data_IF_478136966033
#
_entry.id   IF_478136966033
#
_cell.length_a   1.000
_cell.length_b   1.000
_cell.length_c   1.000
_cell.angle_alpha   90.00
_cell.angle_beta   90.00
_cell.angle_gamma   90.00
#
_symmetry.space_group_name_H-M   'P 1'
#
loop_
_entity.id
_entity.type
_entity.pdbx_description
1 polymer ?
#
# COMPACT_ATOMS: atom_id res chain seq x y z
N UNK A 1 -21.39 0.13 5.95
CA UNK A 1 -19.98 -1.06 6.12
C UNK A 1 -19.02 0.36 6.65
N UNK A 2 -19.06 -0.26 8.06
CA UNK A 2 -18.16 0.65 8.92
C UNK A 2 -16.92 -0.95 9.43
N UNK A 3 -15.92 -0.62 8.95
CA UNK A 3 -14.70 -1.64 9.26
C UNK A 3 -13.95 -0.24 9.86
N UNK A 4 -13.41 -0.54 11.20
CA UNK A 4 -12.29 -0.05 11.28
C UNK A 4 -10.89 -0.93 12.15
N UNK A 5 -9.72 -0.67 11.52
CA UNK A 5 -8.64 -1.16 11.88
C UNK A 5 -7.41 -0.19 12.37
N UNK A 6 -7.66 -0.35 13.58
CA UNK A 6 -6.47 0.56 14.29
C UNK A 6 -5.39 -0.16 15.47
N UNK A 7 -4.28 0.26 15.47
CA UNK A 7 -2.85 -0.12 16.33
C UNK A 7 -2.95 -1.78 16.14
N UNK A 8 -3.01 -1.79 14.17
CA UNK A 8 -2.86 -3.67 14.28
C UNK A 8 -1.47 -3.88 13.75
N UNK A 9 -0.97 -5.07 13.73
CA UNK A 9 0.13 -5.41 12.78
C UNK A 9 -0.12 -6.57 12.02
N UNK A 10 0.79 -7.09 10.64
CA UNK A 10 0.63 -7.64 10.01
C UNK A 10 2.25 -8.47 9.52
N UNK A 11 2.93 -9.61 9.84
CA UNK A 11 4.32 -9.81 9.24
C UNK A 11 3.93 -11.23 8.61
N UNK A 12 4.45 -11.54 7.29
CA UNK A 12 4.20 -12.56 6.90
C UNK A 12 4.48 -12.74 5.21
N UNK A 13 4.30 -13.79 4.48
CA UNK A 13 4.52 -13.79 3.40
C UNK A 13 2.84 -14.24 2.91
N UNK A 14 2.29 -13.80 1.88
CA UNK A 14 1.03 -14.09 1.28
C UNK A 14 1.48 -14.19 -0.44
N UNK A 15 1.10 -15.74 -0.44
CA UNK A 15 1.40 -15.97 -1.50
C UNK A 15 0.04 -16.14 -2.72
N UNK A 16 0.14 -15.49 -3.94
CA UNK A 16 -1.32 -15.41 -4.79
C UNK A 16 -1.18 -16.46 -5.94
N UNK A 17 -1.69 -17.59 -5.60
CA UNK A 17 -1.64 -18.19 -6.82
C UNK A 17 -2.48 -18.33 -8.12
N UNK A 18 -2.03 -18.10 -9.01
CA UNK A 18 -2.49 -16.96 -10.51
C UNK A 18 -3.84 -18.42 -11.03
N UNK A 19 -5.37 -17.74 -11.04
CA UNK A 19 -6.23 -18.36 -11.61
C UNK A 19 -6.61 -17.20 -12.91
N UNK A 20 -6.73 -18.05 -14.02
CA UNK A 20 -6.98 -17.00 -15.06
C UNK A 20 -8.53 -16.57 -15.23
N UNK A 21 -8.15 -15.37 -15.23
CA UNK A 21 -9.40 -14.58 -15.62
C UNK A 21 -10.22 -13.83 -14.50
N UNK A 22 -9.64 -14.21 -13.17
CA UNK A 22 -10.44 -13.54 -12.14
C UNK A 22 -9.63 -12.17 -11.39
N UNK A 23 -10.27 -11.20 -11.61
CA UNK A 23 -9.77 -9.83 -10.22
C UNK A 23 -9.66 -10.23 -8.98
N UNK A 24 -7.80 -9.85 -8.48
CA UNK A 24 -7.68 -10.46 -7.37
C UNK A 24 -7.63 -8.69 -6.38
N UNK A 25 -8.18 -8.86 -5.04
CA UNK A 25 -7.20 -8.29 -4.48
C UNK A 25 -6.96 -8.30 -3.63
N UNK A 26 -5.40 -7.83 -3.16
CA UNK A 26 -4.72 -8.95 -1.95
C UNK A 26 -3.93 -7.08 -1.12
N UNK A 27 -4.19 -7.27 0.02
CA UNK A 27 -3.55 -6.25 0.90
C UNK A 27 -2.71 -7.44 2.17
N UNK A 28 -2.05 -6.59 2.64
CA UNK A 28 -1.07 -7.15 3.97
C UNK A 28 -2.01 -7.32 5.54
N UNK A 29 -3.05 -6.68 5.63
CA UNK A 29 -3.92 -6.13 6.17
C UNK A 29 -5.40 -6.21 5.60
N UNK A 30 -5.64 -6.12 4.66
CA UNK A 30 -6.96 -6.20 4.16
C UNK A 30 -7.64 -6.22 2.62
N UNK A 31 -7.63 -7.38 2.14
CA UNK A 31 -7.87 -7.20 0.58
C UNK A 31 -8.72 -6.06 0.04
N UNK A 32 -9.73 -5.62 0.32
CA UNK A 32 -10.47 -4.70 0.44
C UNK A 32 -11.33 -4.09 1.00
N UNK A 33 -11.33 -2.48 1.46
CA UNK A 33 -11.40 -1.35 1.74
C UNK A 33 -12.69 -0.21 1.56
N UNK A 34 -13.44 -0.55 2.05
CA UNK A 34 -14.88 0.49 0.96
C UNK A 34 -16.03 0.77 2.05
N UNK A 35 -15.97 2.20 1.96
CA UNK A 35 -17.13 2.87 2.80
C UNK A 35 -16.59 4.00 3.49
N UNK A 36 -17.41 5.13 3.49
CA UNK A 36 -16.74 6.32 4.10
C UNK A 36 -16.56 6.29 5.14
N UNK A 37 -16.90 5.43 6.52
CA UNK A 37 -16.77 5.30 7.91
C UNK A 37 -15.90 3.97 8.07
N UNK A 38 -14.91 3.67 6.67
CA UNK A 38 -14.10 2.52 6.76
C UNK A 38 -12.76 2.84 6.85
N UNK A 39 -11.85 2.58 7.94
CA UNK A 39 -10.71 3.56 8.29
C UNK A 39 -9.55 2.59 8.60
N UNK A 40 -8.47 2.09 8.06
CA UNK A 40 -7.09 2.01 8.62
C UNK A 40 -6.14 2.90 9.40
N UNK A 41 -5.68 2.99 10.51
CA UNK A 41 -5.45 3.98 10.90
C UNK A 41 -4.46 3.47 12.09
N UNK A 42 -2.58 4.28 12.50
CA UNK A 42 -2.19 3.78 13.21
C UNK A 42 -1.58 2.12 13.07
N UNK A 43 -1.64 1.42 12.21
CA UNK A 43 -1.47 0.19 11.65
C UNK A 43 0.04 0.11 10.88
N UNK A 44 0.43 -1.51 11.02
CA UNK A 44 1.75 -1.17 9.70
C UNK A 44 1.20 -2.85 9.47
N UNK A 45 2.06 -3.12 7.90
CA UNK A 45 2.53 -4.29 7.59
C UNK A 45 4.07 -4.70 7.08
N UNK A 46 4.74 -5.70 7.63
CA UNK A 46 5.60 -6.07 7.24
C UNK A 46 5.37 -7.17 6.35
N UNK A 47 5.34 -6.83 4.84
CA UNK A 47 5.19 -8.23 4.07
C UNK A 47 5.75 -8.33 3.03
N UNK A 48 6.14 -9.57 2.68
CA UNK A 48 6.55 -10.27 1.17
C UNK A 48 5.38 -10.54 0.46
N UNK A 49 4.88 -10.30 -0.81
CA UNK A 49 3.67 -10.50 -1.69
C UNK A 49 4.54 -11.22 -2.54
N UNK A 50 3.97 -12.29 -3.07
CA UNK A 50 4.43 -13.12 -4.42
C UNK A 50 3.51 -13.33 -5.18
N UNK A 51 2.97 -12.56 -5.87
CA UNK A 51 1.88 -12.24 -7.18
C UNK A 51 2.70 -13.22 -8.56
N UNK A 52 1.58 -13.80 -8.61
CA UNK A 52 1.49 -15.11 -9.80
C UNK A 52 2.34 -14.08 -11.16
N UNK A 53 1.98 -15.39 -12.36
CA UNK A 53 2.53 -14.81 -13.38
C UNK A 53 1.56 -14.07 -14.45
N UNK A 54 0.29 -14.06 -14.15
CA UNK A 54 -0.95 -13.46 -14.96
C UNK A 54 -1.42 -12.60 -14.44
N UNK A 55 -1.38 -11.28 -13.94
CA UNK A 55 -1.77 -10.45 -13.11
C UNK A 55 -2.87 -8.91 -13.93
N UNK A 56 -2.98 -9.33 -14.53
CA UNK A 56 -4.23 -8.88 -15.47
C UNK A 56 -5.44 -8.44 -14.71
N UNK A 57 -5.56 -7.46 -14.43
CA UNK A 57 -6.92 -7.17 -13.61
C UNK A 57 -6.48 -7.34 -12.07
N UNK A 58 -5.34 -7.79 -11.14
CA UNK A 58 -4.85 -8.05 -9.79
C UNK A 58 -4.66 -6.29 -9.18
N UNK A 59 -4.98 -6.40 -7.73
CA UNK A 59 -4.63 -5.20 -7.50
C UNK A 59 -3.95 -5.93 -5.79
N UNK A 60 -2.77 -5.27 -6.09
CA UNK A 60 -1.21 -5.81 -4.98
C UNK A 60 -1.46 -4.37 -4.29
N UNK A 61 -1.64 -4.34 -2.93
CA UNK A 61 -1.11 -2.91 -1.82
C UNK A 61 -0.33 -3.95 -0.53
N UNK A 62 0.50 -3.30 -0.22
CA UNK A 62 0.81 -3.74 0.96
C UNK A 62 0.11 -3.23 2.05
N UNK A 63 -0.82 -2.32 2.21
CA UNK A 63 -1.61 -2.51 3.34
C UNK A 63 -3.17 -2.84 2.56
N UNK A 64 -3.45 -2.50 1.83
CA UNK A 64 -4.95 -3.10 0.88
C UNK A 64 -4.68 -2.83 -0.75
N UNK A 65 -5.05 -4.31 -1.05
CA UNK A 65 -5.39 -4.44 -2.43
C UNK A 65 -6.21 -3.06 -3.42
N UNK A 66 -7.29 -3.12 -2.41
CA UNK A 66 -8.18 -2.00 -3.37
C UNK A 66 -8.89 -1.33 -1.82
N UNK A 67 -8.79 0.28 -1.98
CA UNK A 67 -9.21 1.30 -1.26
C UNK A 67 -10.47 1.96 -2.44
N UNK A 68 -11.64 1.93 -1.92
CA UNK A 68 -12.86 2.84 -2.30
C UNK A 68 -14.17 3.15 -1.08
N UNK A 69 -14.83 4.07 -2.15
CA UNK A 69 -15.98 4.47 -1.18
C UNK A 69 -15.95 5.70 -0.55
N UNK A 70 -15.15 6.63 -0.39
CA UNK A 70 -14.58 7.27 0.53
C UNK A 70 -13.53 6.07 2.00
N UNK A 71 -13.52 5.48 1.62
CA UNK A 71 -12.55 4.43 2.74
C UNK A 71 -11.14 5.48 2.89
N UNK A 72 -10.69 5.33 4.39
CA UNK A 72 -9.39 5.98 4.46
C UNK A 72 -8.40 4.64 4.98
N UNK A 73 -6.97 5.00 4.63
CA UNK A 73 -6.35 4.70 5.51
C UNK A 73 -5.17 5.81 6.12
N UNK A 74 -4.65 6.33 7.16
CA UNK A 74 -4.15 7.07 7.62
C UNK A 74 -3.25 6.32 8.66
N UNK A 75 -2.40 7.47 8.92
CA UNK A 75 -0.88 7.53 9.96
C UNK A 75 -0.49 5.71 10.47
N UNK A 76 -0.19 4.99 8.75
CA UNK A 76 -0.03 3.96 8.91
C UNK A 76 1.39 3.73 8.05
N UNK A 77 2.28 2.39 8.15
CA UNK A 77 3.40 2.15 7.77
C UNK A 77 3.27 0.82 6.19
N UNK A 78 3.92 0.93 6.16
CA UNK A 78 4.09 -0.49 5.04
C UNK A 78 5.73 -0.85 4.62
N UNK A 79 6.39 -1.89 5.08
CA UNK A 79 7.80 -2.33 4.76
C UNK A 79 7.42 -4.17 4.16
N UNK A 80 8.60 -4.07 3.46
CA UNK A 80 8.67 -5.03 2.74
C UNK A 80 9.13 -5.33 1.20
N UNK A 81 8.11 -6.52 0.41
CA UNK A 81 8.56 -6.61 -0.93
C UNK A 81 7.61 -7.17 -1.16
N UNK A 82 6.93 -6.72 -3.09
CA UNK A 82 5.85 -7.06 -3.54
C UNK A 82 7.20 -7.23 -4.63
N UNK A 83 6.97 -8.74 -5.45
CA UNK A 83 7.11 -9.39 -6.24
C UNK A 83 6.27 -9.39 -7.17
N UNK A 84 6.18 -9.14 -8.36
CA UNK A 84 5.50 -9.43 -9.46
C UNK A 84 6.09 -9.85 -10.83
N UNK A 85 5.89 -10.52 -11.35
CA UNK A 85 6.67 -10.83 -13.05
C UNK A 85 5.67 -10.63 -14.07
N UNK A 86 4.72 -9.54 -13.83
CA UNK A 86 4.04 -8.81 -14.83
C UNK A 86 3.71 -7.41 -14.77
N UNK A 87 4.01 -6.64 -15.80
CA UNK A 87 3.31 -5.33 -16.02
C UNK A 87 2.03 -4.46 -16.06
N UNK A 88 1.28 -5.82 -16.14
CA UNK A 88 0.06 -5.41 -16.40
C UNK A 88 -1.02 -5.33 -14.70
N UNK A 89 -0.64 -5.45 -13.58
CA UNK A 89 -1.22 -5.25 -12.37
C UNK A 89 -0.83 -3.71 -11.58
N UNK A 90 -2.11 -3.68 -11.23
CA UNK A 90 -2.15 -2.28 -10.21
C UNK A 90 -1.60 -2.67 -8.73
N UNK A 91 -0.30 -2.23 -8.86
CA UNK A 91 0.64 -2.41 -7.67
C UNK A 91 1.61 -1.36 -7.61
N UNK A 92 0.77 -0.90 -5.74
CA UNK A 92 1.27 -0.37 -5.13
C UNK A 92 2.02 -0.42 -3.11
N UNK A 93 3.12 -0.42 -3.30
CA UNK A 93 3.37 0.07 -1.41
C UNK A 93 2.13 -0.15 -0.17
N UNK A 94 1.36 0.82 -0.69
CA UNK A 94 0.69 1.25 0.12
C UNK A 94 -0.57 -0.05 -0.31
N UNK A 95 -1.34 0.59 -1.05
CA UNK A 95 -2.38 0.68 -1.94
C UNK A 95 -2.45 -0.28 -3.83
N UNK A 96 -3.04 -1.49 -3.70
CA UNK A 96 -3.01 -1.65 -5.24
C UNK A 96 -3.53 -0.42 -6.02
N UNK A 97 -5.26 -0.57 -5.73
CA UNK A 97 -5.87 0.64 -6.25
C UNK A 97 -6.71 1.48 -5.50
N UNK A 98 -6.76 3.03 -5.55
CA UNK A 98 -7.28 4.13 -4.94
C UNK A 98 -8.89 4.27 -5.85
N UNK A 99 -9.86 3.66 -5.48
CA UNK A 99 -11.29 3.98 -6.39
C UNK A 99 -11.97 4.79 -5.65
N UNK A 100 -12.76 5.67 -6.13
CA UNK A 100 -13.86 6.31 -5.76
C UNK A 100 -13.67 6.93 -4.58
N UNK A 101 -12.92 8.10 -4.56
CA UNK A 101 -12.76 9.03 -3.61
C UNK A 101 -11.46 8.45 -2.41
N UNK A 102 -10.95 7.53 -2.09
CA UNK A 102 -9.95 6.78 -1.24
C UNK A 102 -9.19 7.91 -0.61
N UNK A 103 -9.08 7.89 0.16
CA UNK A 103 -8.36 8.92 1.06
C UNK A 103 -7.26 8.25 1.82
N UNK A 104 -6.08 8.90 1.17
CA UNK A 104 -4.57 8.28 2.07
C UNK A 104 -3.82 9.45 2.68
N UNK A 105 -3.96 9.33 3.89
CA UNK A 105 -2.97 10.34 4.35
C UNK A 105 -2.14 9.97 5.66
N UNK A 106 -1.04 10.79 5.41
CA UNK A 106 0.20 10.29 6.30
C UNK A 106 0.47 9.40 6.42
N UNK A 107 1.02 8.36 5.64
CA UNK A 107 1.43 7.11 5.39
C UNK A 107 2.74 7.10 4.96
N UNK A 108 3.73 5.88 5.31
CA UNK A 108 5.18 5.50 4.84
C UNK A 108 5.22 4.39 4.46
N UNK A 109 5.79 4.36 3.47
CA UNK A 109 6.04 3.15 2.46
C UNK A 109 7.52 2.60 2.61
N UNK A 110 7.86 2.01 3.10
CA UNK A 110 9.31 1.57 2.83
C UNK A 110 9.32 -0.32 2.52
N UNK A 111 8.52 -0.34 0.81
CA UNK A 111 8.40 -1.25 0.12
C UNK A 111 9.13 -1.18 -1.50
N UNK A 112 10.19 -2.31 -1.74
CA UNK A 112 10.64 -2.55 -2.50
C UNK A 112 9.93 -3.67 -3.62
N UNK A 113 10.22 -3.54 -5.01
CA UNK A 113 9.69 -4.33 -5.87
C UNK A 113 9.94 -4.13 -7.60
N UNK A 114 9.69 -5.07 -8.67
CA UNK A 114 9.44 -4.94 -9.42
C UNK A 114 8.43 -4.59 -9.99
N UNK A 115 8.30 -3.44 -10.79
CA UNK A 115 7.04 -2.84 -11.61
C UNK A 115 5.79 -2.85 -10.28
N UNK A 116 6.42 -1.92 -9.16
CA UNK A 116 5.84 -1.62 -8.14
C UNK A 116 5.66 0.02 -8.10
N UNK A 117 4.67 0.90 -7.91
CA UNK A 117 4.82 2.34 -7.25
C UNK A 117 4.86 2.31 -5.64
N UNK A 118 5.16 3.70 -5.67
CA UNK A 118 5.53 3.41 -3.84
C UNK A 118 4.57 3.43 -2.81
N UNK A 119 3.12 4.36 -3.57
CA UNK A 119 2.01 4.19 -3.03
C UNK A 119 0.73 3.79 -3.43
N UNK A 120 0.39 4.43 -4.43
CA UNK A 120 -0.87 3.25 -5.30
C UNK A 120 0.00 3.14 -6.57
N UNK A 121 -0.72 2.04 -6.87
CA UNK A 121 -0.21 1.14 -8.39
C UNK A 121 -1.40 1.67 -9.23
N UNK A 122 -2.71 2.17 -8.96
CA UNK A 122 -3.29 3.02 -9.89
C UNK A 122 -3.00 4.69 -9.79
N UNK A 123 -2.10 5.22 -10.84
CA UNK A 123 -2.03 6.55 -11.54
C UNK A 123 -2.80 7.42 -12.38
N UNK A 124 -4.06 6.67 -12.69
CA UNK A 124 -4.94 7.48 -13.50
C UNK A 124 -6.37 7.87 -12.84
N UNK A 125 -6.55 7.16 -11.94
CA UNK A 125 -7.57 8.30 -11.01
C UNK A 125 -7.14 9.77 -10.75
N UNK A 126 -7.80 10.73 -11.22
CA UNK A 126 -7.60 12.25 -11.11
C UNK A 126 -8.61 12.50 -9.55
N UNK A 127 -9.27 11.59 -8.96
CA UNK A 127 -10.15 11.81 -7.51
C UNK A 127 -9.25 11.02 -6.59
N UNK A 128 -8.28 10.98 -6.58
CA UNK A 128 -7.39 10.40 -5.14
C UNK A 128 -6.91 11.46 -4.60
N UNK A 129 -7.74 10.94 -2.81
CA UNK A 129 -6.88 11.88 -2.07
C UNK A 129 -6.53 11.30 -1.32
N UNK A 130 -4.89 11.63 -1.81
CA UNK A 130 -3.46 11.38 -1.05
C UNK A 130 -3.00 12.53 -0.65
N UNK A 131 -2.54 12.56 0.14
CA UNK A 131 -1.61 13.89 1.32
C UNK A 131 -0.83 13.35 1.98
N UNK A 132 0.43 13.90 2.15
CA UNK A 132 1.51 13.53 3.00
C UNK A 132 1.81 11.90 3.07
N UNK A 133 2.31 11.42 1.50
CA UNK A 133 2.54 10.07 1.30
C UNK A 133 3.60 9.83 0.94
N UNK A 134 4.99 9.26 1.56
CA UNK A 134 6.36 8.73 1.77
C UNK A 134 6.47 7.92 1.05
N UNK A 135 7.78 7.66 0.57
CA UNK A 135 8.37 6.73 0.41
C UNK A 135 9.73 6.96 1.24
N UNK A 136 10.68 5.53 1.26
CA UNK A 136 12.00 5.92 2.02
C UNK A 136 12.69 5.16 0.81
N UNK A 137 13.99 6.11 0.95
CA UNK A 137 15.45 5.77 0.15
C UNK A 137 16.06 4.67 -0.12
N UNK A 138 16.52 4.21 -1.17
CA UNK A 138 16.97 2.95 -1.53
C UNK A 138 16.10 1.62 -2.01
N UNK A 139 14.72 2.28 -2.11
CA UNK A 139 13.76 1.23 -2.38
C UNK A 139 13.02 1.27 -3.84
N UNK A 140 13.28 0.24 -4.58
CA UNK A 140 13.56 -0.20 -5.54
C UNK A 140 11.93 -0.10 -5.96
N UNK A 141 11.49 1.25 -7.01
CA UNK A 141 10.40 1.14 -6.98
C UNK A 141 10.06 1.76 -8.96
N UNK A 142 9.04 1.93 -9.16
CA UNK A 142 8.50 2.33 -10.41
C UNK A 142 8.56 3.76 -10.22
N UNK A 143 9.11 4.47 -11.06
CA UNK A 143 10.14 6.24 -11.41
C UNK A 143 8.61 6.82 -11.52
N UNK A 144 8.45 7.97 -10.90
CA UNK A 144 7.27 8.85 -11.43
C UNK A 144 5.78 8.62 -10.68
N UNK A 145 5.73 8.04 -9.93
CA UNK A 145 5.37 7.65 -8.64
C UNK A 145 4.47 9.41 -8.08
N UNK A 146 3.06 9.68 -8.64
CA UNK A 146 2.72 10.66 -8.46
C UNK A 146 2.03 10.86 -6.89
N UNK A 147 2.05 9.83 -6.82
CA UNK A 147 1.24 10.35 -5.42
C UNK A 147 2.46 10.82 -4.20
N UNK A 148 3.66 10.07 -4.27
CA UNK A 148 4.69 10.30 -3.02
C UNK A 148 4.81 12.12 -3.32
N UNK A 149 4.72 12.35 -1.82
CA UNK A 149 4.88 13.69 -1.88
C UNK A 149 6.34 14.20 -1.13
N UNK A 150 7.29 12.98 -0.67
CA UNK A 150 8.51 13.11 -0.67
C UNK A 150 9.19 11.87 -0.32
N UNK A 151 10.35 11.70 -0.37
CA UNK A 151 11.43 10.81 -0.22
C UNK A 151 12.08 10.94 1.16
N UNK A 152 11.82 10.12 1.86
CA UNK A 152 12.75 10.16 3.18
C UNK A 152 14.06 9.30 3.70
N UNK A 153 15.11 9.99 4.11
CA UNK A 153 16.09 9.14 4.68
C UNK A 153 15.34 8.31 5.54
N UNK A 154 16.53 6.83 5.91
CA UNK A 154 15.82 6.15 7.49
C UNK A 154 15.54 7.09 8.21
N UNK A 155 16.73 7.72 8.99
CA UNK A 155 16.58 8.54 10.29
C UNK A 155 15.65 9.42 10.03
N UNK A 156 14.96 10.15 8.94
CA UNK A 156 13.32 11.11 8.89
C UNK A 156 12.33 9.77 9.03
N UNK A 157 12.64 9.01 8.41
CA UNK A 157 11.10 7.69 8.49
C UNK A 157 10.80 7.58 9.85
N UNK A 158 12.28 6.95 10.20
CA UNK A 158 12.41 6.50 12.35
C UNK A 158 11.56 7.94 12.88
N UNK A 159 11.86 9.10 12.46
CA UNK A 159 11.13 9.98 13.43
C UNK A 159 9.68 9.85 13.06
N UNK A 160 9.55 10.42 11.70
CA UNK A 160 8.13 10.16 11.02
C UNK A 160 7.47 8.88 11.84
N UNK A 161 7.76 7.56 11.94
CA UNK A 161 7.09 6.81 12.68
C UNK A 161 7.12 7.06 13.73
N UNK A 162 7.98 7.83 14.82
CA UNK A 162 7.19 8.24 16.27
C UNK A 162 6.38 9.22 16.32
N UNK A 163 6.43 10.28 15.50
CA UNK A 163 5.47 10.92 15.38
C UNK A 163 3.94 10.12 15.37
N UNK A 164 3.94 9.09 14.11
CA UNK A 164 2.87 8.50 13.90
C UNK A 164 1.92 7.48 15.07
N UNK A 165 3.16 7.59 16.37
CA UNK A 165 2.93 6.27 17.56
C UNK A 165 3.00 5.19 16.57
N UNK A 166 3.68 4.85 15.48
CA UNK A 166 3.84 2.99 15.28
C UNK A 166 5.30 3.25 15.63
N UNK A 167 5.38 1.80 16.59
CA UNK A 167 6.73 1.71 16.91
C UNK A 167 7.03 0.47 16.05
N UNK A 168 8.30 0.60 15.31
CA UNK A 168 8.99 -0.03 14.48
C UNK A 168 10.34 0.31 14.35
N UNK A 169 11.28 -0.73 13.98
CA UNK A 169 12.50 -0.62 13.96
C UNK A 169 12.85 -0.55 12.34
N UNK A 170 13.56 0.14 11.81
CA UNK A 170 13.84 0.10 10.42
C UNK A 170 15.05 -0.77 10.33
N UNK A 171 15.02 -1.48 9.12
CA UNK A 171 16.13 -2.23 8.52
C UNK A 171 17.54 -2.05 7.39
#
# INVERSE_FOLDING_TARGET
NNTQITNSSFTGTIVSNDKQGKEYNVGGLVANLKGGNSLISQSRADVTILAGARANNQRFGGLVGRLENNARISRSYVAGKIQNSTKNGQIGGVVGSNYFNGLIDNVISNVSGTNVYSISGDQGYENNRITEAYTVEGNTTLENDKFVTSTLTLNQAEEKLADLDITTTLE
#
